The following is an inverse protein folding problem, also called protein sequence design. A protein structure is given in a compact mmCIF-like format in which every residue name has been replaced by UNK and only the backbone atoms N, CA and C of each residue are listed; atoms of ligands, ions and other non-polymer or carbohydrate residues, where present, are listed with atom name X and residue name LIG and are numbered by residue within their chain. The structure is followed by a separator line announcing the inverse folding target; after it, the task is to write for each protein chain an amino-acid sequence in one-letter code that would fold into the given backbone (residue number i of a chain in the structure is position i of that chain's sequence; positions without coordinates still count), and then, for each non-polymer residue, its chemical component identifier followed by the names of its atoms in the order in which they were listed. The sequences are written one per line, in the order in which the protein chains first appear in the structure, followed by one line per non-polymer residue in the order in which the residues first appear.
data_IF_058747223860
#
_entry.id   IF_058747223860
#
_cell.length_a   1.000
_cell.length_b   1.000
_cell.length_c   1.000
_cell.angle_alpha   90.00
_cell.angle_beta   90.00
_cell.angle_gamma   90.00
#
_symmetry.space_group_name_H-M   'P 1'
#
loop_
_entity.id
_entity.type
_entity.pdbx_description
1 polymer ?
#
# COMPACT_ATOMS: atom_id res chain seq x y z
N UNK A 1 34.00 -44.62 -1.14
CA UNK A 1 36.14 -44.36 -1.33
C UNK A 1 36.54 -45.54 -1.70
N UNK A 2 37.21 -46.12 -2.69
CA UNK A 2 37.83 -47.37 -3.22
C UNK A 2 39.18 -47.60 -2.53
N UNK A 3 39.35 -49.06 -2.88
CA UNK A 3 41.05 -49.16 -2.84
C UNK A 3 41.37 -49.57 -3.39
N UNK A 4 42.48 -49.81 -3.67
CA UNK A 4 43.33 -49.94 -5.16
C UNK A 4 43.14 -51.55 -5.07
N UNK A 5 43.92 -52.02 -5.97
CA UNK A 5 44.79 -53.51 -6.19
C UNK A 5 45.74 -54.44 -5.62
N UNK A 6 45.91 -53.66 -4.17
CA UNK A 6 47.33 -53.78 -3.45
C UNK A 6 46.36 -53.57 -2.17
N UNK A 7 44.97 -52.92 -1.96
CA UNK A 7 44.35 -52.73 -0.91
C UNK A 7 44.59 -51.63 -0.08
N UNK A 8 45.33 -50.86 -0.65
CA UNK A 8 45.45 -49.50 -0.02
C UNK A 8 44.82 -48.30 -0.35
N UNK A 9 43.75 -48.01 0.35
CA UNK A 9 43.07 -46.86 0.38
C UNK A 9 43.18 -45.73 -0.49
N UNK A 10 42.32 -45.40 -1.24
CA UNK A 10 42.48 -44.64 -2.71
C UNK A 10 41.90 -43.16 -1.89
N UNK A 11 42.93 -42.25 -1.39
CA UNK A 11 42.22 -41.14 -1.20
C UNK A 11 42.16 -40.51 -2.48
N UNK A 12 40.92 -39.85 -2.23
CA UNK A 12 40.48 -38.96 -3.47
C UNK A 12 41.44 -37.61 -3.01
N UNK A 13 41.60 -36.74 -4.24
CA UNK A 13 41.97 -35.59 -4.17
C UNK A 13 41.10 -35.10 -3.52
N UNK A 14 42.27 -34.24 -2.52
CA UNK A 14 41.77 -33.17 -1.53
C UNK A 14 40.62 -32.01 -1.58
N UNK A 15 39.40 -32.51 -0.69
CA UNK A 15 38.42 -31.96 -0.90
C UNK A 15 38.80 -30.12 -0.29
N UNK A 16 39.07 -29.70 -1.11
CA UNK A 16 39.50 -28.45 -0.75
C UNK A 16 40.87 -28.22 -0.55
N UNK A 17 41.56 -27.40 -1.08
CA UNK A 17 42.85 -26.89 -1.07
C UNK A 17 42.34 -25.29 -0.66
N UNK A 18 42.73 -25.32 0.40
CA UNK A 18 42.54 -23.88 0.82
C UNK A 18 43.66 -22.60 0.37
N UNK A 19 42.53 -21.13 0.34
CA UNK A 19 43.84 -20.24 -0.38
C UNK A 19 44.48 -19.30 0.62
N UNK A 20 46.02 -19.80 0.84
CA UNK A 20 46.60 -18.81 1.37
C UNK A 20 46.51 -17.27 0.97
N UNK A 21 45.89 -16.84 0.08
CA UNK A 21 45.54 -15.37 0.10
C UNK A 21 44.20 -14.91 0.38
N UNK A 22 44.09 -13.58 1.53
CA UNK A 22 42.74 -13.21 1.50
C UNK A 22 42.16 -13.00 -0.03
N UNK A 23 40.84 -13.12 -0.14
CA UNK A 23 39.76 -12.98 -1.00
C UNK A 23 39.55 -11.39 -0.61
N UNK A 24 40.04 -10.51 -1.61
CA UNK A 24 39.61 -9.20 -1.43
C UNK A 24 38.23 -8.48 -2.52
N UNK A 25 37.34 -8.20 -1.87
CA UNK A 25 36.22 -8.37 -2.52
C UNK A 25 35.94 -6.70 -2.49
N UNK A 26 35.59 -6.35 -3.56
CA UNK A 26 35.14 -4.77 -3.29
C UNK A 26 33.90 -4.31 -4.47
N UNK A 27 32.91 -4.31 -3.73
CA UNK A 27 31.29 -4.31 -3.79
C UNK A 27 31.09 -2.62 -3.43
N UNK A 28 30.75 -2.25 -5.17
CA UNK A 28 30.40 -1.08 -5.26
C UNK A 28 28.52 -0.82 -5.85
N UNK A 29 27.83 -0.50 -4.81
CA UNK A 29 26.07 -0.59 -5.31
C UNK A 29 25.87 1.00 -5.32
N UNK A 30 25.68 1.48 -6.69
CA UNK A 30 25.22 2.39 -6.85
C UNK A 30 23.77 2.63 -7.40
N UNK A 31 22.86 3.63 -7.09
CA UNK A 31 21.82 3.78 -7.99
C UNK A 31 21.83 5.31 -8.67
N UNK A 32 21.50 4.85 -9.78
CA UNK A 32 21.42 6.01 -10.80
C UNK A 32 20.02 6.18 -11.02
N UNK A 33 19.25 7.15 -10.80
CA UNK A 33 17.83 7.99 -11.26
C UNK A 33 17.89 8.90 -12.30
N UNK A 34 17.27 8.64 -13.75
CA UNK A 34 17.46 9.53 -14.69
C UNK A 34 16.08 9.94 -14.60
N UNK A 35 15.82 11.48 -15.34
CA UNK A 35 14.70 11.68 -14.89
C UNK A 35 14.69 12.91 -15.95
N UNK A 36 13.44 12.82 -16.63
CA UNK A 36 12.94 13.44 -17.91
C UNK A 36 11.61 14.30 -18.14
N UNK A 37 11.56 15.56 -17.92
CA UNK A 37 10.27 16.22 -17.76
C UNK A 37 9.78 17.37 -18.48
N UNK A 38 8.98 17.30 -19.17
CA UNK A 38 8.54 18.30 -19.83
C UNK A 38 7.49 19.10 -19.13
N UNK A 39 6.47 20.47 -19.89
CA UNK A 39 5.91 20.99 -19.47
C UNK A 39 5.32 22.54 -20.14
N UNK A 40 3.64 22.13 -20.30
CA UNK A 40 3.47 22.81 -21.66
C UNK A 40 2.51 24.22 -20.53
N UNK A 41 2.72 25.45 -20.06
CA UNK A 41 1.74 26.07 -18.96
C UNK A 41 1.08 27.58 -20.21
N UNK A 42 -0.66 27.38 -20.10
CA UNK A 42 -0.81 28.52 -20.13
C UNK A 42 -1.95 29.04 -19.30
N UNK A 43 -1.57 30.22 -19.17
CA UNK A 43 -2.68 31.41 -18.39
C UNK A 43 -3.20 32.21 -19.28
N UNK A 44 -3.96 32.44 -18.80
CA UNK A 44 -4.86 33.99 -19.78
C UNK A 44 -6.08 34.18 -18.77
N UNK A 45 -6.27 35.69 -18.90
CA UNK A 45 -7.40 36.15 -18.48
C UNK A 45 -8.62 36.80 -20.03
N UNK A 46 -9.80 36.57 -19.81
CA UNK A 46 -10.24 37.07 -20.86
C UNK A 46 -11.40 38.19 -20.42
N UNK A 47 -12.16 39.33 -20.95
CA UNK A 47 -12.53 40.50 -20.40
C UNK A 47 -12.41 40.58 -19.02
N UNK A 48 -11.54 40.61 -18.40
CA UNK A 48 -11.31 40.57 -16.85
C UNK A 48 -11.90 39.88 -16.16
N UNK A 49 -12.46 38.79 -16.35
CA UNK A 49 -13.47 38.03 -16.04
C UNK A 49 -13.11 36.51 -15.81
N UNK A 50 -12.92 35.95 -16.85
CA UNK A 50 -12.37 34.81 -16.65
C UNK A 50 -10.90 34.19 -16.99
N UNK A 51 -10.85 33.78 -16.02
CA UNK A 51 -9.17 33.23 -15.80
C UNK A 51 -9.33 31.72 -16.42
N UNK A 52 -8.33 31.43 -17.29
CA UNK A 52 -8.71 30.22 -17.92
C UNK A 52 -7.13 29.84 -17.36
N UNK A 53 -6.53 28.61 -16.86
CA UNK A 53 -5.58 27.96 -16.92
C UNK A 53 -5.43 26.69 -17.78
N UNK A 54 -4.49 26.35 -17.87
CA UNK A 54 -3.92 24.74 -18.65
C UNK A 54 -2.54 24.43 -18.58
N UNK A 55 -2.47 23.57 -18.23
CA UNK A 55 -1.24 22.51 -18.10
C UNK A 55 -1.06 21.41 -18.84
N UNK A 56 -0.24 20.76 -19.57
CA UNK A 56 -0.21 19.71 -19.75
C UNK A 56 1.70 19.07 -19.59
N UNK A 57 1.82 18.09 -18.91
CA UNK A 57 2.94 17.71 -18.26
C UNK A 57 3.37 16.37 -18.84
N UNK A 58 4.47 15.98 -19.39
CA UNK A 58 4.96 14.65 -20.21
C UNK A 58 6.26 14.38 -18.74
N UNK A 59 6.35 13.33 -18.22
CA UNK A 59 7.52 12.93 -17.43
C UNK A 59 7.71 11.45 -17.42
N UNK A 60 9.31 10.82 -17.61
CA UNK A 60 9.68 9.68 -17.80
C UNK A 60 10.67 9.52 -16.49
N UNK A 61 10.86 8.26 -15.98
CA UNK A 61 11.56 8.11 -15.19
C UNK A 61 12.25 7.14 -15.01
N UNK A 62 14.02 6.40 -15.03
CA UNK A 62 14.32 5.27 -15.05
C UNK A 62 15.31 5.28 -14.09
N UNK A 63 15.00 4.40 -13.41
CA UNK A 63 15.65 4.11 -12.19
C UNK A 63 16.46 2.77 -11.65
N UNK A 64 18.10 2.87 -12.22
CA UNK A 64 18.87 1.57 -12.52
C UNK A 64 19.91 1.41 -10.94
N UNK A 65 19.52 0.26 -10.21
CA UNK A 65 20.46 -0.25 -9.47
C UNK A 65 21.66 -0.98 -10.01
N UNK A 66 23.02 -0.16 -9.59
CA UNK A 66 23.92 -1.16 -10.25
C UNK A 66 24.61 -1.93 -8.97
N UNK A 67 25.06 -2.99 -9.21
CA UNK A 67 25.08 -4.41 -7.59
C UNK A 67 26.76 -4.36 -8.06
N UNK A 68 27.68 -4.63 -6.91
CA UNK A 68 28.72 -4.67 -7.07
C UNK A 68 29.03 -6.28 -7.04
N UNK A 69 30.04 -6.97 -7.56
CA UNK A 69 30.52 -8.39 -7.81
C UNK A 69 30.45 -9.22 -6.38
N UNK A 70 30.05 -8.19 -5.48
CA UNK A 70 29.70 -9.18 -3.95
C UNK A 70 28.31 -9.53 -4.14
N UNK A 71 27.27 -9.07 -4.51
CA UNK A 71 25.85 -8.68 -4.42
C UNK A 71 25.35 -9.76 -5.48
N UNK A 72 26.33 -10.02 -6.85
CA UNK A 72 25.66 -11.00 -6.91
C UNK A 72 26.53 -12.64 -7.39
N UNK A 73 25.04 -13.29 -6.83
CA UNK A 73 26.04 -14.46 -6.62
C UNK A 73 25.58 -15.67 -8.41
N UNK A 74 26.72 -15.70 -8.76
CA UNK A 74 26.93 -16.07 -10.59
C UNK A 74 25.51 -17.17 -10.44
N UNK A 75 24.85 -17.31 -11.33
CA UNK A 75 23.70 -18.78 -11.27
C UNK A 75 22.28 -18.41 -10.69
N UNK A 76 22.76 -16.90 -9.60
CA UNK A 76 20.80 -16.75 -9.01
C UNK A 76 20.07 -16.22 -10.19
N UNK A 77 19.24 -16.58 -10.42
CA UNK A 77 18.07 -15.60 -11.46
C UNK A 77 17.59 -14.71 -10.95
N UNK A 78 17.74 -14.54 -9.03
CA UNK A 78 17.17 -13.17 -8.53
C UNK A 78 18.05 -12.34 -8.54
N UNK A 79 19.27 -12.65 -9.00
CA UNK A 79 20.09 -10.95 -8.57
C UNK A 79 20.14 -11.01 -9.89
N UNK A 80 19.83 -11.24 -11.32
CA UNK A 80 19.89 -10.93 -12.60
C UNK A 80 18.42 -9.72 -12.51
N UNK A 81 17.60 -10.67 -12.44
CA UNK A 81 16.20 -9.92 -12.13
C UNK A 81 16.09 -8.40 -11.55
N UNK A 82 16.67 -8.64 -10.41
CA UNK A 82 16.92 -6.99 -9.73
C UNK A 82 17.82 -5.87 -9.98
N UNK A 83 18.99 -6.55 -10.94
CA UNK A 83 19.40 -5.67 -11.80
C UNK A 83 19.14 -4.92 -12.90
N UNK A 84 17.77 -5.24 -13.44
CA UNK A 84 16.47 -4.32 -14.70
C UNK A 84 16.27 -3.49 -13.70
N UNK A 85 16.49 -2.08 -14.84
CA UNK A 85 15.79 -0.76 -14.19
C UNK A 85 14.59 -0.61 -14.51
N UNK A 86 14.00 0.15 -13.59
CA UNK A 86 13.07 0.37 -13.06
C UNK A 86 12.58 1.62 -14.19
N UNK A 87 11.19 1.24 -15.16
CA UNK A 87 10.53 2.93 -15.63
C UNK A 87 9.25 3.12 -15.30
N UNK A 88 8.85 3.97 -14.99
CA UNK A 88 7.93 4.65 -15.31
C UNK A 88 7.29 6.16 -15.97
N UNK A 89 6.47 6.18 -16.51
CA UNK A 89 6.42 7.55 -17.51
C UNK A 89 4.56 7.77 -17.60
N UNK A 90 4.35 9.25 -17.25
CA UNK A 90 3.23 9.81 -17.34
C UNK A 90 2.69 11.17 -18.07
N UNK A 91 1.51 11.46 -18.00
CA UNK A 91 1.02 12.50 -18.72
C UNK A 91 0.30 13.05 -17.64
N UNK A 92 0.47 14.31 -17.39
CA UNK A 92 -0.15 15.03 -15.95
C UNK A 92 -1.21 15.82 -17.04
N UNK A 93 -2.06 16.28 -17.14
CA UNK A 93 -3.10 17.62 -17.59
C UNK A 93 -4.08 18.07 -16.73
N UNK A 94 -3.94 19.24 -16.39
CA UNK A 94 -4.62 20.47 -15.09
C UNK A 94 -5.39 21.33 -17.00
N UNK A 95 -7.06 22.03 -16.12
CA UNK A 95 -7.35 22.67 -16.75
C UNK A 95 -7.88 23.31 -15.42
N UNK A 96 -8.14 24.68 -15.54
CA UNK A 96 -9.12 25.40 -14.63
C UNK A 96 -9.28 26.92 -15.13
N UNK A 97 -9.95 26.96 -14.59
CA UNK A 97 -11.63 27.74 -15.18
C UNK A 97 -12.35 28.58 -13.65
N UNK A 98 -11.92 30.17 -14.04
CA UNK A 98 -12.41 31.14 -12.80
C UNK A 98 -12.93 32.11 -13.33
N UNK A 99 -14.49 32.16 -12.86
CA UNK A 99 -15.20 33.22 -13.07
C UNK A 99 -15.17 34.17 -11.86
N UNK A 100 -14.71 35.22 -12.48
CA UNK A 100 -14.79 36.48 -11.60
C UNK A 100 -13.75 36.30 -10.18
N UNK A 101 -13.31 34.98 -10.24
CA UNK A 101 -12.77 34.82 -8.84
C UNK A 101 -13.92 34.22 -7.86
N UNK A 102 -14.95 34.20 -8.46
CA UNK A 102 -16.03 33.61 -7.60
C UNK A 102 -16.29 32.09 -7.56
N UNK A 103 -16.88 31.64 -8.94
CA UNK A 103 -16.75 30.02 -9.47
C UNK A 103 -15.20 29.74 -9.85
N UNK A 104 -15.15 28.78 -9.28
CA UNK A 104 -14.21 28.35 -9.56
C UNK A 104 -14.10 26.36 -9.77
N UNK A 105 -13.80 26.24 -11.32
CA UNK A 105 -13.72 24.61 -11.47
C UNK A 105 -12.22 24.01 -11.89
N UNK A 106 -11.97 22.85 -11.82
CA UNK A 106 -10.20 22.59 -12.13
C UNK A 106 -11.01 20.97 -12.17
N UNK A 107 -10.27 20.70 -13.63
CA UNK A 107 -10.02 19.06 -13.91
C UNK A 107 -8.73 18.70 -14.13
N UNK A 108 -8.77 17.86 -13.65
CA UNK A 108 -6.86 16.92 -13.62
C UNK A 108 -6.74 15.86 -14.27
N UNK A 109 -6.16 15.34 -15.39
CA UNK A 109 -6.18 13.64 -15.17
C UNK A 109 -5.04 13.49 -15.33
N UNK A 110 -4.77 12.12 -14.54
CA UNK A 110 -2.55 11.48 -14.80
C UNK A 110 -3.39 10.27 -16.15
N UNK A 111 -2.33 9.74 -16.72
CA UNK A 111 -2.35 8.95 -17.83
C UNK A 111 -0.96 8.27 -17.20
N UNK A 112 -0.57 7.72 -16.66
CA UNK A 112 0.64 6.88 -16.02
C UNK A 112 0.23 5.57 -15.98
N UNK A 113 2.00 5.08 -16.64
CA UNK A 113 2.50 4.19 -17.25
C UNK A 113 3.71 3.49 -15.91
N UNK A 114 3.02 2.09 -15.48
CA UNK A 114 4.58 1.33 -14.74
C UNK A 114 4.73 -0.36 -15.37
N UNK A 115 6.00 -0.32 -15.29
CA UNK A 115 6.33 -1.61 -15.45
C UNK A 115 6.17 -2.96 -14.91
N UNK A 116 5.44 -2.56 -13.77
CA UNK A 116 5.39 -3.62 -12.89
C UNK A 116 4.10 -4.45 -13.44
N UNK A 117 2.92 -4.26 -14.25
CA UNK A 117 2.43 -4.69 -14.38
C UNK A 117 2.31 -5.57 -15.96
N UNK A 118 1.48 -6.49 -15.94
CA UNK A 118 1.77 -7.31 -17.68
C UNK A 118 1.37 -6.06 -18.81
N UNK A 119 1.46 -6.42 -20.07
CA UNK A 119 1.55 -5.95 -21.13
C UNK A 119 -0.10 -5.74 -21.17
N UNK A 120 -0.98 -4.71 -21.89
CA UNK A 120 -2.59 -4.32 -21.34
C UNK A 120 -2.52 -3.63 -20.69
N UNK A 121 -2.11 -4.10 -19.10
CA UNK A 121 -2.55 -3.28 -18.06
C UNK A 121 -1.60 -2.58 -17.67
N UNK A 122 -0.68 -2.09 -17.83
CA UNK A 122 0.51 -1.41 -17.45
C UNK A 122 0.32 0.24 -17.53
N UNK A 123 -1.13 0.68 -17.96
CA UNK A 123 -1.58 2.43 -18.02
C UNK A 123 -2.37 2.33 -17.30
N UNK A 124 -2.40 3.34 -15.89
CA UNK A 124 -3.46 3.82 -15.35
C UNK A 124 -4.40 5.02 -16.03
N UNK A 125 -5.68 5.15 -15.55
CA UNK A 125 -5.90 6.40 -15.62
C UNK A 125 -7.11 7.33 -15.30
N UNK A 126 -6.60 8.27 -14.32
CA UNK A 126 -7.07 9.16 -13.29
C UNK A 126 -7.31 10.05 -13.20
N UNK A 127 -8.98 10.61 -13.50
CA UNK A 127 -9.27 11.90 -13.55
C UNK A 127 -9.84 12.21 -12.24
N UNK A 128 -9.53 13.85 -12.24
CA UNK A 128 -10.02 14.27 -10.40
C UNK A 128 -10.34 15.40 -11.44
N UNK A 129 -11.40 15.88 -10.28
CA UNK A 129 -12.31 17.43 -10.74
C UNK A 129 -13.42 18.22 -9.48
N UNK A 130 -12.52 19.05 -9.38
CA UNK A 130 -12.80 20.21 -8.02
C UNK A 130 -13.68 20.99 -8.68
N UNK A 131 -14.66 21.65 -7.71
CA UNK A 131 -15.34 23.10 -7.84
C UNK A 131 -15.41 23.88 -6.68
N UNK A 132 -15.05 25.28 -6.39
CA UNK A 132 -15.11 26.41 -5.22
C UNK A 132 -15.77 27.10 -5.96
N UNK A 133 -17.01 27.60 -4.52
CA UNK A 133 -17.80 28.89 -4.94
C UNK A 133 -17.12 29.70 -3.46
N UNK A 134 -16.76 31.16 -3.87
CA UNK A 134 -16.44 32.55 -2.58
C UNK A 134 -17.98 33.01 -2.61
N UNK A 135 -18.94 31.93 -1.63
CA UNK A 135 -19.78 33.17 -1.76
C UNK A 135 -19.55 33.95 -0.93
N UNK A 136 -19.28 34.41 -0.13
CA UNK A 136 -18.53 36.05 0.39
C UNK A 136 -18.46 36.92 -0.83
N UNK A 137 -18.18 36.64 -2.14
CA UNK A 137 -18.16 37.53 -3.31
C UNK A 137 -19.58 38.06 -3.57
N UNK A 138 -20.96 37.11 -3.14
CA UNK A 138 -21.79 37.58 -3.69
C UNK A 138 -22.60 39.00 -3.31
N UNK A 139 -23.29 39.75 -4.02
CA UNK A 139 -23.90 40.86 -4.20
C UNK A 139 -25.20 40.46 -2.50
N UNK A 140 -25.11 39.38 -2.22
CA UNK A 140 -26.32 39.20 -0.98
C UNK A 140 -25.61 39.17 0.36
N UNK A 141 -24.53 38.73 0.25
CA UNK A 141 -23.72 38.49 1.09
C UNK A 141 -22.83 40.23 1.57
N UNK A 142 -23.04 41.05 1.04
CA UNK A 142 -22.71 42.39 1.80
C UNK A 142 -23.17 42.78 3.11
N UNK A 143 -24.30 42.77 2.81
CA UNK A 143 -24.90 42.67 4.94
C UNK A 143 -23.87 41.66 6.07
N UNK A 144 -23.26 40.84 5.52
CA UNK A 144 -22.88 39.62 6.55
C UNK A 144 -21.25 39.71 6.58
N UNK A 145 -20.68 40.37 5.34
CA UNK A 145 -19.32 40.45 5.07
C UNK A 145 -18.66 41.14 6.60
N UNK A 146 -19.21 41.96 7.28
CA UNK A 146 -18.26 42.60 8.54
C UNK A 146 -18.31 41.28 9.95
N UNK A 147 -19.06 40.86 9.47
CA UNK A 147 -19.40 39.37 10.69
C UNK A 147 -18.23 38.25 9.96
N UNK A 148 -18.57 37.96 8.84
CA UNK A 148 -17.91 37.02 8.10
C UNK A 148 -17.66 37.28 6.74
N UNK A 149 -16.41 37.68 6.63
CA UNK A 149 -15.63 38.39 6.00
C UNK A 149 -14.99 37.14 4.39
N UNK A 150 -14.56 36.13 5.05
CA UNK A 150 -14.93 34.92 3.79
C UNK A 150 -15.89 33.58 3.87
N UNK A 151 -16.34 33.26 3.38
CA UNK A 151 -17.03 32.01 3.14
C UNK A 151 -16.91 31.57 1.77
N UNK A 152 -16.67 30.33 1.94
CA UNK A 152 -16.31 28.98 0.75
C UNK A 152 -16.37 28.27 0.89
N UNK A 153 -17.28 27.42 -0.33
CA UNK A 153 -17.03 26.03 -0.08
C UNK A 153 -16.45 25.41 -1.10
N UNK A 154 -15.89 24.58 -1.04
CA UNK A 154 -15.14 23.76 -2.34
C UNK A 154 -15.18 22.30 -2.53
N UNK A 155 -15.24 20.95 -3.22
CA UNK A 155 -15.50 19.81 -3.05
C UNK A 155 -14.46 19.03 -4.50
N UNK A 156 -14.04 17.99 -4.37
CA UNK A 156 -13.37 17.59 -5.20
C UNK A 156 -13.73 16.02 -5.40
N UNK A 157 -13.92 15.62 -6.48
CA UNK A 157 -13.77 14.04 -6.41
C UNK A 157 -12.95 13.40 -7.77
N UNK A 158 -12.39 12.05 -7.25
CA UNK A 158 -11.21 12.15 -8.21
C UNK A 158 -10.83 10.90 -7.85
N UNK A 159 -10.13 9.96 -8.54
CA UNK A 159 -9.63 8.57 -8.77
C UNK A 159 -7.78 9.00 -9.01
N UNK A 160 -7.25 8.08 -8.29
CA UNK A 160 -5.84 8.05 -8.05
C UNK A 160 -5.23 6.47 -8.20
N UNK A 161 -3.90 6.42 -8.62
CA UNK A 161 -3.60 5.04 -8.47
C UNK A 161 -2.59 5.09 -8.08
N UNK A 162 -2.34 3.89 -7.47
CA UNK A 162 -0.96 2.99 -6.44
C UNK A 162 -0.76 1.54 -7.42
N UNK A 163 0.59 1.69 -7.50
CA UNK A 163 1.52 0.41 -8.32
C UNK A 163 2.14 0.29 -7.32
N UNK A 164 2.26 0.29 -6.09
CA UNK A 164 3.53 -0.44 -5.07
C UNK A 164 3.05 -2.04 -4.63
N UNK A 165 4.13 -2.54 -5.10
CA UNK A 165 3.82 -3.69 -4.79
C UNK A 165 4.10 -4.69 -3.18
N UNK A 166 4.91 -3.62 -2.75
CA UNK A 166 5.01 -4.31 -1.24
C UNK A 166 6.20 -5.07 -0.83
N UNK A 167 6.83 -5.76 -1.94
CA UNK A 167 8.06 -6.45 -1.85
C UNK A 167 8.48 -5.90 -3.30
N UNK A 168 10.74 -6.71 -3.20
CA UNK A 168 10.95 -6.85 -3.87
C UNK A 168 10.65 -7.14 -5.41
N UNK A 169 9.33 -8.48 -5.53
CA UNK A 169 9.12 -9.09 -6.57
C UNK A 169 8.19 -8.84 -7.65
N UNK A 170 8.81 -7.85 -8.59
CA UNK A 170 8.32 -7.16 -10.08
C UNK A 170 7.07 -8.01 -11.19
N UNK A 171 7.37 -8.83 -11.15
CA UNK A 171 7.01 -9.67 -12.15
C UNK A 171 6.27 -10.56 -11.59
N UNK A 172 5.14 -9.78 -10.62
CA UNK A 172 3.97 -10.63 -9.69
C UNK A 172 2.90 -11.63 -11.10
N UNK A 173 3.20 -10.88 -12.06
CA UNK A 173 2.04 -11.26 -13.23
C UNK A 173 2.69 -12.55 -14.01
N UNK A 174 4.52 -12.89 -13.54
CA UNK A 174 4.67 -13.96 -14.30
C UNK A 174 4.26 -15.25 -13.49
N UNK A 175 4.54 -16.27 -14.00
CA UNK A 175 5.00 -17.61 -13.94
C UNK A 175 6.08 -17.86 -13.02
N UNK A 176 6.45 -18.61 -11.66
CA UNK A 176 7.91 -19.17 -11.36
C UNK A 176 7.99 -20.35 -11.59
N UNK A 177 9.28 -20.97 -11.38
CA UNK A 177 9.17 -22.33 -11.16
C UNK A 177 10.49 -22.17 -9.97
N UNK A 178 10.42 -23.23 -8.46
CA UNK A 178 11.05 -22.56 -7.81
C UNK A 178 11.46 -24.10 -7.09
N UNK A 179 12.45 -24.24 -6.49
CA UNK A 179 13.37 -25.57 -6.22
C UNK A 179 11.62 -26.42 -5.39
N UNK A 180 11.92 -27.85 -5.48
CA UNK A 180 10.90 -28.51 -4.80
C UNK A 180 11.56 -29.35 -3.88
N UNK A 181 10.77 -30.03 -3.21
CA UNK A 181 11.24 -31.19 -1.83
C UNK A 181 12.28 -31.97 -2.43
N UNK A 182 13.46 -32.38 -2.04
CA UNK A 182 14.35 -33.18 -2.18
C UNK A 182 13.58 -34.90 -2.07
N UNK A 183 14.15 -35.56 -3.21
CA UNK A 183 13.38 -37.11 -2.68
C UNK A 183 14.54 -37.76 -3.19
N UNK A 184 14.68 -39.37 -2.56
CA UNK A 184 15.33 -40.68 -2.68
C UNK A 184 14.57 -41.54 -3.25
N UNK A 185 15.03 -42.02 -3.53
CA UNK A 185 15.16 -43.53 -4.53
C UNK A 185 16.36 -44.51 -4.93
N UNK A 186 15.89 -45.57 -5.07
CA UNK A 186 16.79 -47.00 -5.07
C UNK A 186 16.60 -47.49 -4.12
N UNK A 187 17.24 -49.11 -4.12
CA UNK A 187 16.51 -49.88 -3.08
C UNK A 187 16.92 -49.49 -1.51
N UNK A 188 18.28 -49.06 -1.48
CA UNK A 188 19.18 -48.26 -0.64
C UNK A 188 18.53 -47.19 -0.01
N UNK A 189 17.69 -46.57 -0.91
CA UNK A 189 17.47 -45.09 -0.66
C UNK A 189 18.73 -43.94 -0.48
N UNK A 190 19.55 -44.10 -0.93
CA UNK A 190 21.25 -43.21 -1.33
C UNK A 190 21.09 -42.72 -2.71
N UNK A 191 20.41 -43.10 -3.54
CA UNK A 191 20.15 -42.21 -4.42
C UNK A 191 19.11 -41.23 -4.92
N UNK A 192 19.42 -39.94 -4.66
CA UNK A 192 18.28 -38.04 -4.45
C UNK A 192 18.66 -37.48 -5.06
N UNK A 193 18.05 -36.71 -5.02
CA UNK A 193 18.15 -35.25 -5.37
C UNK A 193 17.04 -33.93 -5.54
N UNK A 194 17.01 -32.88 -5.55
CA UNK A 194 16.41 -31.17 -5.37
C UNK A 194 15.59 -31.87 -5.94
N UNK A 195 13.95 -31.80 -6.15
CA UNK A 195 13.17 -31.86 -7.03
C UNK A 195 12.74 -30.07 -7.72
N UNK A 196 11.96 -29.97 -8.62
CA UNK A 196 11.21 -28.85 -9.00
C UNK A 196 10.45 -28.94 -8.87
N UNK A 197 9.39 -27.69 -8.52
CA UNK A 197 8.10 -27.01 -8.31
C UNK A 197 7.77 -26.32 -9.22
N UNK A 198 6.54 -26.43 -9.41
CA UNK A 198 5.90 -25.04 -9.64
C UNK A 198 5.97 -24.14 -8.31
N UNK A 199 6.07 -23.00 -9.24
CA UNK A 199 6.04 -21.71 -7.98
C UNK A 199 4.84 -20.93 -7.84
N UNK A 200 4.30 -19.59 -8.50
CA UNK A 200 3.30 -18.69 -8.49
C UNK A 200 3.08 -18.97 -9.73
N UNK A 201 1.46 -19.37 -10.21
CA UNK A 201 1.45 -19.16 -11.76
C UNK A 201 1.06 -18.05 -12.23
N UNK A 202 0.84 -17.96 -13.72
CA UNK A 202 0.92 -16.10 -14.11
C UNK A 202 -0.52 -15.81 -13.45
N UNK A 203 -0.68 -14.30 -13.64
CA UNK A 203 -1.56 -13.32 -13.46
C UNK A 203 -1.53 -12.43 -14.47
N UNK A 204 -1.81 -12.13 -15.38
CA UNK A 204 -2.23 -11.01 -16.33
C UNK A 204 -3.08 -10.28 -16.78
N UNK A 205 -3.91 -10.03 -15.21
CA UNK A 205 -5.08 -9.67 -15.43
C UNK A 205 -4.43 -8.44 -14.07
N UNK A 206 -3.41 -8.46 -13.56
CA UNK A 206 -2.90 -8.11 -12.81
C UNK A 206 -2.67 -6.46 -12.75
N UNK A 207 -3.01 -5.26 -11.87
CA UNK A 207 -3.04 -4.07 -12.42
C UNK A 207 -3.22 -3.19 -11.44
N UNK A 208 -3.42 -1.92 -11.42
CA UNK A 208 -3.32 -0.62 -10.57
C UNK A 208 -4.35 -0.96 -9.57
N UNK A 209 -3.77 -0.59 -8.28
CA UNK A 209 -4.63 -0.09 -6.91
C UNK A 209 -5.28 1.08 -7.17
N UNK A 210 -6.68 1.37 -7.15
CA UNK A 210 -7.31 2.55 -7.40
C UNK A 210 -7.64 3.25 -5.54
N UNK A 211 -7.79 4.41 -5.51
CA UNK A 211 -8.30 5.20 -4.74
C UNK A 211 -9.24 6.37 -5.13
N UNK A 212 -10.65 6.15 -5.25
CA UNK A 212 -11.68 7.32 -5.57
C UNK A 212 -11.56 8.39 -3.80
N UNK A 213 -11.96 9.41 -4.13
CA UNK A 213 -11.83 10.35 -3.38
C UNK A 213 -12.47 11.39 -3.35
N UNK A 214 -12.90 11.83 -2.23
CA UNK A 214 -14.41 12.98 -2.02
C UNK A 214 -13.63 13.78 -0.63
N UNK A 215 -13.91 14.54 -1.00
CA UNK A 215 -13.43 16.04 -0.71
C UNK A 215 -14.41 16.98 -0.57
N UNK A 216 -14.73 17.02 0.56
CA UNK A 216 -15.94 18.69 0.60
C UNK A 216 -15.69 19.53 1.78
N UNK A 217 -15.01 20.75 1.54
CA UNK A 217 -14.43 21.61 2.41
C UNK A 217 -15.30 23.04 2.62
N UNK A 218 -15.57 23.97 3.62
CA UNK A 218 -16.03 25.06 3.86
C UNK A 218 -14.83 26.06 4.89
N UNK A 219 -14.67 26.61 4.35
CA UNK A 219 -14.25 27.88 5.22
C UNK A 219 -14.48 28.84 5.17
N UNK A 220 -14.14 29.50 6.32
CA UNK A 220 -14.91 30.92 6.54
C UNK A 220 -13.83 31.56 8.18
N UNK A 221 -13.99 33.34 7.46
CA UNK A 221 -13.12 33.81 8.23
C UNK A 221 -14.24 34.70 8.65
N UNK A 222 -14.44 35.02 10.37
CA UNK A 222 -15.17 35.29 11.45
C UNK A 222 -14.16 36.82 11.57
N UNK A 223 -14.65 38.05 11.89
CA UNK A 223 -14.25 39.53 12.42
C UNK A 223 -12.80 39.73 11.74
N UNK A 224 -12.52 39.18 10.74
CA UNK A 224 -10.75 39.46 10.41
C UNK A 224 -10.36 38.78 11.27
N UNK A 225 -10.45 37.69 12.86
CA UNK A 225 -9.45 36.85 13.46
C UNK A 225 -9.90 35.86 13.92
N UNK A 226 -10.80 35.36 13.18
CA UNK A 226 -10.50 33.71 13.46
C UNK A 226 -10.68 32.99 12.51
N UNK A 227 -10.05 32.48 11.56
CA UNK A 227 -10.36 31.25 10.30
C UNK A 227 -10.64 30.21 10.84
N UNK A 228 -12.10 29.64 10.46
CA UNK A 228 -12.22 28.04 10.72
C UNK A 228 -12.13 27.27 9.15
N UNK A 229 -11.45 26.18 8.92
CA UNK A 229 -11.50 25.41 7.87
C UNK A 229 -12.19 24.10 8.33
N UNK A 230 -13.08 23.47 7.86
CA UNK A 230 -14.01 22.21 8.13
C UNK A 230 -13.66 21.08 6.98
N UNK A 231 -13.45 20.56 6.70
CA UNK A 231 -13.30 18.93 5.61
C UNK A 231 -14.15 17.65 5.97
N UNK A 232 -14.81 16.92 5.10
CA UNK A 232 -15.22 15.87 5.47
C UNK A 232 -14.44 15.01 4.35
N UNK A 233 -14.14 14.25 4.31
CA UNK A 233 -13.01 13.55 3.18
C UNK A 233 -13.62 11.66 3.16
N UNK A 234 -13.57 11.37 2.10
CA UNK A 234 -14.00 10.22 1.70
C UNK A 234 -13.47 9.41 0.86
N UNK A 235 -12.75 7.99 0.85
CA UNK A 235 -11.94 7.10 0.32
C UNK A 235 -12.47 5.91 0.58
N UNK A 236 -12.27 5.35 -0.80
CA UNK A 236 -12.71 4.54 -1.15
C UNK A 236 -11.54 3.37 -2.41
N UNK A 237 -10.94 2.56 -1.36
CA UNK A 237 -9.94 2.02 -2.09
C UNK A 237 -10.42 0.24 -2.90
N UNK A 238 -9.81 0.51 -3.85
CA UNK A 238 -10.37 -1.00 -4.37
C UNK A 238 -9.24 -1.52 -5.67
N UNK A 239 -8.94 -3.07 -5.21
CA UNK A 239 -7.93 -4.06 -6.12
C UNK A 239 -6.62 -3.72 -5.41
N UNK A 240 -7.32 -3.47 -4.03
CA UNK A 240 -5.85 -4.00 -3.11
C UNK A 240 -4.91 -5.22 -3.27
N UNK A 241 -3.51 -5.03 -3.52
CA UNK A 241 -3.02 -6.25 -3.69
C UNK A 241 -2.96 -7.03 -2.76
N UNK A 242 -3.36 -8.39 -3.30
CA UNK A 242 -3.33 -9.62 -2.15
C UNK A 242 -2.82 -10.81 -2.85
N UNK A 243 -2.31 -11.65 -1.54
CA UNK A 243 -2.12 -13.16 -1.82
C UNK A 243 -3.50 -13.46 -1.80
N UNK A 244 -4.05 -14.67 -3.05
CA UNK A 244 -5.48 -15.19 -2.36
C UNK A 244 -5.78 -15.67 -1.26
N UNK A 245 -6.27 -15.70 -0.34
CA UNK A 245 -7.03 -16.07 0.88
C UNK A 245 -7.99 -17.13 0.60
N UNK A 246 -8.96 -16.91 -0.08
CA UNK A 246 -9.99 -17.93 -0.32
C UNK A 246 -9.94 -19.06 -1.47
N UNK A 247 -8.40 -19.27 -1.83
CA UNK A 247 -7.63 -20.92 -2.91
C UNK A 247 -8.15 -21.86 -1.92
N UNK A 248 -8.76 -23.21 -1.97
CA UNK A 248 -8.81 -24.23 -1.40
C UNK A 248 -7.65 -25.32 -1.70
N UNK A 249 -7.51 -25.67 -0.89
CA UNK A 249 -6.11 -26.47 -0.65
C UNK A 249 -6.39 -27.58 -1.95
N UNK A 250 -7.42 -28.15 -2.60
CA UNK A 250 -7.34 -28.98 -3.75
C UNK A 250 -6.60 -28.77 -4.40
N UNK A 251 -6.66 -27.13 -5.19
CA UNK A 251 -5.79 -26.02 -5.68
C UNK A 251 -4.53 -27.02 -5.80
N UNK A 252 -3.86 -27.56 -4.81
CA UNK A 252 -2.52 -27.94 -5.04
C UNK A 252 -1.66 -26.42 -4.47
N UNK A 253 -2.24 -25.29 -4.40
CA UNK A 253 -1.08 -23.88 -4.43
C UNK A 253 -1.54 -23.94 -2.78
N UNK A 254 -0.75 -24.38 -1.93
CA UNK A 254 -0.54 -24.32 -0.32
C UNK A 254 -0.03 -23.31 0.03
N UNK A 255 1.30 -23.19 -0.63
CA UNK A 255 2.19 -22.20 -0.22
C UNK A 255 2.62 -20.92 -0.59
N UNK A 256 2.44 -19.92 0.51
CA UNK A 256 2.87 -18.88 0.03
C UNK A 256 3.96 -18.51 -0.82
N UNK A 257 4.49 -19.12 -1.36
CA UNK A 257 5.33 -18.88 -2.58
C UNK A 257 5.10 -19.58 -3.71
N UNK A 258 3.61 -19.60 -3.73
CA UNK A 258 2.98 -20.83 -4.76
C UNK A 258 1.58 -19.95 -5.10
N UNK A 259 1.40 -18.70 -4.31
CA UNK A 259 -0.32 -18.58 -4.53
C UNK A 259 -0.12 -17.42 -5.21
N UNK A 260 -1.12 -16.85 -5.96
CA UNK A 260 -1.32 -16.21 -6.85
C UNK A 260 -1.48 -14.65 -6.21
N UNK A 261 -0.80 -13.27 -6.28
CA UNK A 261 -1.27 -12.09 -6.11
C UNK A 261 -2.18 -11.62 -7.15
N UNK A 262 -3.30 -11.07 -6.45
CA UNK A 262 -4.40 -10.29 -7.43
C UNK A 262 -5.00 -9.25 -6.75
N UNK A 263 -5.29 -8.18 -7.40
CA UNK A 263 -6.20 -7.24 -6.88
C UNK A 263 -7.61 -7.13 -6.54
N UNK A 264 -7.89 -7.31 -5.17
CA UNK A 264 -9.05 -8.30 -4.86
C UNK A 264 -10.03 -7.19 -3.47
N UNK A 265 -8.18 -6.86 -2.82
CA UNK A 265 -8.45 -6.28 -1.64
C UNK A 265 -9.53 -4.72 -1.53
N UNK A 266 -10.48 -4.52 -0.69
CA UNK A 266 -11.38 -3.44 -0.61
C UNK A 266 -11.17 -2.23 0.91
N UNK A 267 -10.99 -1.08 0.63
CA UNK A 267 -11.39 -0.73 2.16
C UNK A 267 -11.75 0.58 1.93
N UNK A 268 -12.74 1.20 2.57
CA UNK A 268 -13.31 2.70 2.66
C UNK A 268 -12.26 3.14 3.96
N UNK A 269 -12.03 4.61 4.00
CA UNK A 269 -12.23 5.22 5.03
C UNK A 269 -12.95 6.89 4.96
N UNK A 270 -13.11 7.16 6.17
CA UNK A 270 -13.62 8.62 6.36
C UNK A 270 -13.49 9.32 7.48
N UNK A 271 -14.15 10.54 6.93
CA UNK A 271 -13.67 11.31 8.55
C UNK A 271 -13.90 12.94 8.33
N UNK A 272 -13.93 13.75 9.41
CA UNK A 272 -13.91 15.01 8.96
C UNK A 272 -12.22 15.39 9.98
N UNK A 273 -11.88 16.64 9.28
CA UNK A 273 -10.47 17.36 9.72
C UNK A 273 -11.50 18.94 10.00
N UNK A 274 -10.99 19.86 11.08
CA UNK A 274 -11.33 20.87 11.33
C UNK A 274 -9.98 21.39 12.10
N UNK A 275 -9.71 22.88 11.24
CA UNK A 275 -9.05 23.40 11.59
C UNK A 275 -9.40 25.11 12.38
N UNK A 276 -8.61 25.60 13.17
CA UNK A 276 -8.62 26.84 13.62
C UNK A 276 -7.55 27.73 14.16
N UNK A 277 -8.24 28.90 13.46
CA UNK A 277 -6.82 29.72 13.82
C UNK A 277 -7.73 31.49 14.17
N UNK A 278 -6.73 31.84 14.86
CA UNK A 278 -6.88 33.11 16.02
C UNK A 278 -6.43 33.60 15.65
N UNK A 279 -6.41 35.00 15.20
CA UNK A 279 -5.28 36.22 15.12
C UNK A 279 -5.52 37.28 15.78
N UNK A 280 -5.31 38.09 16.67
CA UNK A 280 -5.51 39.33 17.71
C UNK A 280 -4.34 40.26 17.78
N UNK A 281 -4.54 41.21 17.13
CA UNK A 281 -3.71 42.36 17.90
C UNK A 281 -4.11 42.83 19.44
N UNK A 282 -3.48 42.61 20.45
CA UNK A 282 -3.78 44.24 21.85
C UNK A 282 -2.81 44.34 22.56
N UNK A 283 -2.87 45.84 22.18
CA UNK A 283 -1.94 46.51 22.33
C UNK A 283 -0.66 46.29 21.43
N UNK A 284 0.41 46.25 21.86
CA UNK A 284 1.65 45.71 21.23
C UNK A 284 1.78 44.55 20.66
N UNK A 285 1.28 43.51 21.55
CA UNK A 285 0.83 41.92 21.29
C UNK A 285 0.09 41.40 20.24
N UNK A 286 0.79 40.68 19.38
CA UNK A 286 0.14 40.19 18.62
C UNK A 286 -0.34 38.44 19.49
N UNK A 287 -1.29 38.29 19.16
CA UNK A 287 -1.68 36.51 19.63
C UNK A 287 -2.22 35.83 18.66
N UNK A 288 -1.26 35.00 18.56
CA UNK A 288 -1.82 33.67 17.42
C UNK A 288 -2.38 32.83 18.21
N UNK A 289 -3.33 31.98 18.22
CA UNK A 289 -3.91 30.42 18.60
C UNK A 289 -4.35 29.46 17.81
N UNK A 290 -3.41 28.06 17.18
CA UNK A 290 -4.40 27.34 16.38
C UNK A 290 -4.32 26.08 17.15
N UNK A 291 -5.44 25.47 16.46
CA UNK A 291 -5.86 24.54 17.20
C UNK A 291 -6.17 23.68 15.56
N UNK A 292 -6.24 22.16 15.76
CA UNK A 292 -6.50 21.47 15.05
C UNK A 292 -7.15 19.05 15.50
N UNK A 293 -8.46 19.23 14.61
CA UNK A 293 -9.05 18.19 15.40
C UNK A 293 -9.37 17.34 14.19
N UNK A 294 -9.39 16.03 14.40
CA UNK A 294 -9.51 14.71 12.90
C UNK A 294 -9.74 13.97 13.88
N UNK A 295 -10.79 13.68 12.96
CA UNK A 295 -11.78 12.28 13.22
C UNK A 295 -11.63 11.79 12.15
N UNK A 296 -11.06 10.42 12.13
CA UNK A 296 -10.68 8.90 10.99
C UNK A 296 -11.86 7.60 11.24
N UNK A 297 -12.01 7.28 10.97
CA UNK A 297 -12.81 5.83 10.70
C UNK A 297 -12.50 4.71 9.20
N UNK A 298 -11.76 3.88 9.95
CA UNK A 298 -11.55 3.24 8.17
C UNK A 298 -12.21 2.03 8.61
N UNK A 299 -12.36 0.67 7.48
CA UNK A 299 -12.85 -0.32 7.36
C UNK A 299 -12.62 -1.47 6.36
N UNK A 300 -12.54 -2.44 6.72
CA UNK A 300 -12.27 -3.27 5.56
C UNK A 300 -13.99 -4.12 4.98
N UNK A 301 -13.83 -4.13 3.86
CA UNK A 301 -14.62 -4.28 2.82
C UNK A 301 -14.61 -5.62 2.07
N UNK A 302 -13.46 -6.04 1.57
CA UNK A 302 -12.91 -7.19 0.90
C UNK A 302 -11.32 -7.33 1.46
N UNK A 303 -11.50 -8.87 1.68
CA UNK A 303 -9.67 -9.53 1.96
C UNK A 303 -9.87 -10.78 1.53
N UNK A 304 -10.60 -11.26 0.84
CA UNK A 304 -10.55 -12.60 -0.22
C UNK A 304 -10.81 -13.73 0.74
N UNK A 305 -11.15 -13.72 2.13
CA UNK A 305 -11.11 -14.58 3.41
C UNK A 305 -12.46 -15.02 2.96
N UNK A 306 -13.06 -16.61 2.99
CA UNK A 306 -13.72 -17.46 2.85
C UNK A 306 -14.78 -16.58 4.27
N UNK A 307 -15.87 -16.99 3.75
CA UNK A 307 -16.94 -16.57 5.10
C UNK A 307 -16.88 -17.45 6.06
N UNK A 308 -16.63 -16.85 7.39
CA UNK A 308 -16.59 -17.75 8.19
C UNK A 308 -17.89 -18.43 9.01
N UNK A 309 -17.77 -19.94 9.69
CA UNK A 309 -19.09 -19.83 9.91
C UNK A 309 -19.68 -19.31 10.93
N UNK A 310 -19.19 -18.71 11.96
CA UNK A 310 -19.51 -18.07 12.95
C UNK A 310 -18.65 -15.92 12.48
N UNK A 311 -19.90 -15.39 12.01
CA UNK A 311 -19.76 -14.17 11.43
C UNK A 311 -19.15 -13.48 12.31
N UNK A 312 -18.59 -13.11 13.66
CA UNK A 312 -17.93 -12.28 14.38
C UNK A 312 -16.59 -12.63 14.41
N UNK A 313 -16.23 -13.44 13.46
CA UNK A 313 -14.76 -14.27 12.95
C UNK A 313 -14.33 -13.08 12.11
N UNK A 314 -15.47 -13.03 11.20
CA UNK A 314 -15.44 -12.12 9.55
C UNK A 314 -14.40 -10.72 10.41
N UNK A 315 -13.07 -10.79 9.06
CA UNK A 315 -12.54 -9.20 9.32
C UNK A 315 -13.80 -7.85 8.54
N UNK A 316 -14.43 -8.44 7.68
CA UNK A 316 -15.11 -7.87 6.80
C UNK A 316 -16.33 -7.09 7.71
N UNK A 317 -16.20 -5.62 7.42
CA UNK A 317 -17.00 -4.64 8.11
C UNK A 317 -16.59 -3.95 9.37
N UNK A 318 -15.56 -4.33 9.69
CA UNK A 318 -14.38 -3.91 10.72
C UNK A 318 -13.25 -2.65 10.55
N UNK A 319 -12.90 -2.02 11.51
CA UNK A 319 -11.22 -1.66 11.01
C UNK A 319 -10.42 -2.44 10.27
N UNK A 320 -9.88 -1.86 9.27
CA UNK A 320 -8.77 -2.90 9.15
C UNK A 320 -7.54 -2.25 9.83
N UNK A 321 -6.88 -3.15 9.92
CA UNK A 321 -5.52 -3.60 10.18
C UNK A 321 -5.06 -5.37 11.42
N UNK A 322 -3.56 -4.87 10.99
CA UNK A 322 -3.06 -6.16 11.76
C UNK A 322 -2.67 -6.16 13.47
N UNK A 323 -2.48 -7.22 14.05
CA UNK A 323 -1.80 -7.44 14.95
C UNK A 323 -2.04 -5.83 16.69
N UNK A 324 -1.37 -5.43 16.75
CA UNK A 324 -1.63 -4.27 17.94
C UNK A 324 -2.61 -2.98 17.55
N UNK A 325 -2.36 -2.91 16.10
CA UNK A 325 -3.41 -1.92 15.57
C UNK A 325 -5.36 -2.17 15.71
N UNK A 326 -5.42 -3.43 15.26
CA UNK A 326 -6.55 -4.48 15.54
C UNK A 326 -6.51 -5.75 16.54
N UNK A 327 -6.42 -5.41 18.02
CA UNK A 327 -6.33 -6.56 18.70
C UNK A 327 -7.18 -7.81 18.59
N UNK A 328 -6.96 -9.06 18.24
CA UNK A 328 -8.16 -9.70 18.37
C UNK A 328 -8.00 -11.02 19.24
N UNK A 329 -8.42 -11.52 20.25
CA UNK A 329 -8.15 -12.34 21.21
C UNK A 329 -9.39 -13.05 22.12
N UNK A 330 -9.87 -14.08 23.02
CA UNK A 330 -10.18 -14.46 23.65
C UNK A 330 -10.73 -13.36 24.70
N UNK A 331 -12.02 -13.03 25.55
CA UNK A 331 -12.20 -11.94 26.58
C UNK A 331 -11.59 -12.97 27.47
N UNK A 332 -10.90 -12.60 28.85
CA UNK A 332 -10.75 -13.20 30.07
C UNK A 332 -11.85 -12.56 30.86
N UNK A 333 -12.82 -13.81 31.41
CA UNK A 333 -13.74 -13.25 32.48
C UNK A 333 -13.52 -13.61 33.64
N UNK A 334 -11.96 -13.68 33.67
CA UNK A 334 -11.52 -13.71 35.48
C UNK A 334 -11.16 -15.29 35.70
N UNK A 335 -10.91 -15.60 37.03
CA UNK A 335 -10.47 -17.21 37.18
C UNK A 335 -11.69 -17.68 37.92
N UNK A 336 -10.76 -18.97 37.48
CA UNK A 336 -12.26 -19.98 38.15
C UNK A 336 -11.84 -19.92 39.72
N UNK A 337 -13.11 -19.50 40.50
CA UNK A 337 -13.48 -19.14 41.85
C UNK A 337 -13.78 -20.75 43.01
N UNK A 338 -13.87 -21.54 41.66
CA UNK A 338 -14.23 -23.21 42.80
C UNK A 338 -14.48 -24.20 42.11
N UNK A 339 -14.75 -25.15 41.95
CA UNK A 339 -15.09 -26.42 41.71
C UNK A 339 -16.25 -26.52 41.09
N UNK A 340 -17.06 -26.16 41.53
CA UNK A 340 -18.25 -25.51 40.37
C UNK A 340 -18.33 -24.95 39.33
N UNK A 341 -17.68 -23.36 39.90
CA UNK A 341 -17.15 -22.85 38.33
C UNK A 341 -16.54 -23.15 37.38
N UNK A 342 -16.10 -24.49 37.25
CA UNK A 342 -15.20 -25.23 36.31
C UNK A 342 -15.82 -26.21 35.98
N UNK A 343 -16.60 -26.99 36.27
CA UNK A 343 -17.36 -27.87 35.89
C UNK A 343 -19.07 -26.80 35.24
N UNK A 344 -19.04 -25.70 35.50
CA UNK A 344 -20.32 -25.22 34.58
C UNK A 344 -19.39 -23.98 33.53
N UNK A 345 -18.48 -24.36 33.32
CA UNK A 345 -17.38 -23.57 32.16
C UNK A 345 -17.81 -24.53 30.58
N UNK A 346 -17.71 -23.67 29.88
CA UNK A 346 -17.08 -24.40 28.54
C UNK A 346 -16.39 -24.96 28.46
N UNK A 347 -16.04 -26.85 27.70
CA UNK A 347 -15.43 -27.16 27.50
C UNK A 347 -13.74 -26.39 27.01
N UNK A 348 -12.66 -26.68 27.49
CA UNK A 348 -11.36 -25.84 27.07
C UNK A 348 -10.47 -27.04 26.43
N UNK A 349 -10.81 -26.73 24.84
CA UNK A 349 -10.14 -27.58 24.10
C UNK A 349 -8.71 -26.78 23.47
N UNK A 350 -7.51 -26.93 23.77
CA UNK A 350 -6.48 -26.87 23.68
C UNK A 350 -5.66 -25.57 24.04
N UNK A 351 -4.82 -25.84 25.27
CA UNK A 351 -3.95 -24.65 25.35
C UNK A 351 -2.20 -25.52 25.50
N UNK A 352 -2.14 -26.41 24.66
CA UNK A 352 -0.57 -27.28 24.83
C UNK A 352 0.81 -26.48 24.61
N UNK A 353 1.58 -26.31 25.81
CA UNK A 353 2.35 -25.73 26.26
C UNK A 353 2.52 -24.52 25.69
N UNK A 354 2.16 -24.10 27.27
CA UNK A 354 3.26 -23.58 28.68
C UNK A 354 2.77 -23.35 29.56
N UNK A 355 3.13 -24.10 30.78
CA UNK A 355 2.98 -23.99 31.94
C UNK A 355 2.53 -22.90 32.38
N UNK A 356 1.14 -21.76 32.72
CA UNK A 356 0.82 -21.48 33.85
C UNK A 356 -0.39 -20.14 32.76
N UNK A 357 -1.38 -21.04 32.23
CA UNK A 357 -2.65 -21.13 31.73
C UNK A 357 -4.25 -21.36 31.60
N UNK A 358 -4.06 -22.31 32.98
CA UNK A 358 -5.00 -23.63 32.67
C UNK A 358 -6.02 -22.57 33.68
N UNK A 359 -6.10 -21.81 34.17
CA UNK A 359 -7.13 -20.65 35.02
C UNK A 359 -7.97 -19.85 34.82
N UNK A 360 -7.93 -19.58 33.57
CA UNK A 360 -8.31 -18.22 32.94
C UNK A 360 -9.70 -18.80 32.00
N UNK A 361 -11.07 -18.23 32.56
CA UNK A 361 -12.32 -18.48 32.19
C UNK A 361 -12.39 -17.59 30.39
N UNK A 362 -12.83 -18.00 29.77
CA UNK A 362 -12.92 -17.50 27.89
C UNK A 362 -14.59 -17.15 27.72
N UNK A 363 -14.59 -16.30 27.20
CA UNK A 363 -16.53 -16.19 26.44
C UNK A 363 -15.73 -16.73 25.07
N UNK A 364 -16.15 -17.10 24.09
CA UNK A 364 -16.65 -17.15 22.50
C UNK A 364 -17.28 -15.69 21.91
#
# INVERSE_FOLDING_TARGET
TGRDEFGNLIYGSAIYQGSESLAYSHGSASTVTTYLEGSLNYNRVFADKHRVGAMFLYNHKIHRRTFGSSDLNPGSATSATTSLPYKNQGIAARVTYAFRDKYMVEFNMGYNGSENFASGHRFGFFPAVSGGWMISEEPFWSSLRNAVNTFKIRGSYGKVGNDQLGNDDRWLYQSTIITGNSFTMGETGNSGGTGIAMGRPENLDFSWEEETKLDLGVELMLFNQLRIQADYFYTHRTGILMVRAGLPGIAGLQNNSKLPYVNIGETENRGVDLSLEWNKQIGDWFLTARGNFTYNRNKLLNNDEPDWQYKYQNRIGKPYGVGASQPWGLLAIGLFESEEDIANSPEQTSVNTVSAISSIRTST
#
